data_IF_454226734787
#
_entry.id   IF_454226734787
#
_cell.length_a   1.000
_cell.length_b   1.000
_cell.length_c   1.000
_cell.angle_alpha   90.00
_cell.angle_beta   90.00
_cell.angle_gamma   90.00
#
_symmetry.space_group_name_H-M   'P 1'
#
loop_
_entity.id
_entity.type
_entity.pdbx_description
1 polymer ?
#
# COMPACT_ATOMS: atom_id res chain seq x y z
N UNK A 1 6.83 -16.93 41.31
CA UNK A 1 7.31 -16.58 39.84
C UNK A 1 6.57 -18.32 39.38
N UNK A 2 5.87 -18.15 38.77
CA UNK A 2 4.92 -19.00 38.18
C UNK A 2 5.67 -19.80 37.09
N UNK A 3 6.16 -21.04 37.19
CA UNK A 3 7.20 -22.13 36.11
C UNK A 3 5.77 -22.24 35.54
N UNK A 4 5.47 -21.31 34.43
CA UNK A 4 4.63 -21.98 32.95
C UNK A 4 5.07 -23.61 32.57
N UNK A 5 4.19 -24.52 32.90
CA UNK A 5 4.76 -25.67 32.42
C UNK A 5 4.34 -25.72 30.35
N UNK A 6 5.22 -25.40 29.83
CA UNK A 6 5.05 -25.56 28.61
C UNK A 6 4.24 -26.75 27.86
N UNK A 7 3.15 -26.42 27.35
CA UNK A 7 2.19 -27.71 27.09
C UNK A 7 3.10 -27.91 25.76
N UNK A 8 2.73 -29.21 25.51
CA UNK A 8 3.26 -30.02 24.00
C UNK A 8 2.17 -29.12 22.71
N UNK A 9 0.94 -28.79 22.97
CA UNK A 9 0.44 -27.32 21.91
C UNK A 9 1.07 -26.44 21.96
N UNK A 10 1.78 -25.94 23.26
CA UNK A 10 1.89 -24.42 22.53
C UNK A 10 3.55 -24.77 21.46
N UNK A 11 4.24 -25.81 21.84
CA UNK A 11 5.44 -26.06 21.36
C UNK A 11 5.06 -26.19 19.84
N UNK A 12 3.93 -26.82 19.11
CA UNK A 12 3.12 -27.26 17.82
C UNK A 12 2.96 -25.82 17.45
N UNK A 13 2.51 -25.03 18.36
CA UNK A 13 1.94 -23.07 17.77
C UNK A 13 2.78 -22.88 17.27
N UNK A 14 3.94 -22.77 18.01
CA UNK A 14 5.31 -21.94 17.92
C UNK A 14 6.14 -22.54 16.54
N UNK A 15 5.99 -23.91 16.72
CA UNK A 15 6.61 -24.73 15.61
C UNK A 15 5.67 -24.30 13.73
N UNK A 16 5.04 -24.29 14.16
CA UNK A 16 4.08 -24.06 12.95
C UNK A 16 3.77 -22.04 12.58
N UNK A 17 3.66 -21.94 13.57
CA UNK A 17 3.89 -19.88 13.33
C UNK A 17 5.43 -19.09 12.93
N UNK A 18 6.48 -20.35 13.24
CA UNK A 18 7.84 -20.28 12.88
C UNK A 18 7.72 -20.35 11.25
N UNK A 19 7.34 -21.67 10.89
CA UNK A 19 7.16 -22.30 9.36
C UNK A 19 6.69 -21.30 9.04
N UNK A 20 5.19 -20.78 8.61
CA UNK A 20 4.50 -19.69 8.21
C UNK A 20 5.52 -18.29 8.21
N UNK A 21 6.27 -17.31 9.62
CA UNK A 21 6.67 -16.69 9.19
C UNK A 21 8.24 -16.78 8.44
N UNK A 22 9.21 -18.03 8.77
CA UNK A 22 9.88 -17.79 7.63
C UNK A 22 9.08 -18.59 5.95
N UNK A 23 8.48 -18.94 5.44
CA UNK A 23 8.04 -18.87 4.36
C UNK A 23 7.32 -17.62 3.52
N UNK A 24 6.82 -16.85 4.86
CA UNK A 24 7.07 -15.38 4.16
C UNK A 24 8.10 -14.91 4.19
N UNK A 25 9.26 -14.50 5.15
CA UNK A 25 10.49 -14.00 5.04
C UNK A 25 11.73 -14.37 3.94
N UNK A 26 11.56 -15.67 3.37
CA UNK A 26 12.21 -16.34 2.96
C UNK A 26 12.46 -15.73 1.14
N UNK A 27 11.08 -15.01 0.93
CA UNK A 27 10.96 -14.25 -0.53
C UNK A 27 11.37 -13.27 -0.71
N UNK A 28 11.05 -12.54 0.40
CA UNK A 28 11.91 -11.09 0.64
C UNK A 28 13.34 -10.90 0.77
N UNK A 29 13.76 -11.95 1.81
CA UNK A 29 15.12 -12.24 2.01
C UNK A 29 16.04 -12.71 0.56
N UNK A 30 15.39 -13.10 -0.30
CA UNK A 30 15.84 -13.91 -1.84
C UNK A 30 15.79 -12.44 -2.84
N UNK A 31 14.85 -11.67 -2.70
CA UNK A 31 14.72 -10.19 -3.71
C UNK A 31 15.79 -9.25 -3.45
N UNK A 32 16.14 -9.26 -1.50
CA UNK A 32 17.62 -8.63 -1.32
C UNK A 32 18.49 -9.23 -1.60
N UNK A 33 19.04 -10.70 -1.67
CA UNK A 33 20.04 -11.38 -2.23
C UNK A 33 20.27 -10.92 -3.65
N UNK A 34 19.65 -11.02 -4.19
CA UNK A 34 19.12 -10.70 -5.50
C UNK A 34 19.51 -9.43 -6.12
N UNK A 35 19.13 -8.39 -5.45
CA UNK A 35 19.52 -7.04 -5.70
C UNK A 35 21.12 -6.99 -5.49
N UNK A 36 21.57 -7.79 -4.94
CA UNK A 36 23.35 -7.52 -4.34
C UNK A 36 24.11 -8.60 -5.36
N UNK A 37 23.57 -9.50 -6.17
CA UNK A 37 24.27 -9.92 -7.37
C UNK A 37 24.69 -9.68 -8.62
N UNK A 38 25.83 -9.51 -8.97
CA UNK A 38 26.51 -8.97 -9.87
C UNK A 38 25.55 -10.23 -11.28
N UNK A 39 25.73 -11.56 -11.04
CA UNK A 39 25.19 -12.37 -11.63
C UNK A 39 23.92 -12.83 -11.60
N UNK A 40 23.29 -12.98 -12.76
CA UNK A 40 21.58 -13.43 -12.80
C UNK A 40 21.89 -15.00 -11.83
N UNK A 41 21.90 -14.66 -10.68
CA UNK A 41 21.19 -15.74 -9.94
C UNK A 41 20.10 -16.56 -10.28
N UNK A 42 20.16 -17.46 -11.29
CA UNK A 42 19.28 -18.45 -11.90
C UNK A 42 19.21 -19.99 -10.66
N UNK A 43 17.79 -19.89 -9.81
CA UNK A 43 17.64 -20.27 -8.83
C UNK A 43 17.66 -19.77 -7.52
N UNK A 44 17.03 -21.06 -6.64
CA UNK A 44 16.67 -20.48 -4.83
C UNK A 44 18.44 -20.36 -4.10
N UNK A 45 18.99 -19.33 -4.70
CA UNK A 45 20.14 -19.31 -3.73
C UNK A 45 20.37 -17.98 -2.30
N UNK A 46 20.13 -18.49 -1.32
CA UNK A 46 20.19 -17.71 -0.31
C UNK A 46 21.22 -16.78 -0.07
N UNK A 47 22.58 -16.83 -1.00
CA UNK A 47 23.65 -16.19 -0.61
C UNK A 47 23.89 -15.44 -2.41
N UNK A 48 24.71 -14.45 -2.34
CA UNK A 48 24.95 -13.63 -3.75
C UNK A 48 26.46 -14.16 -3.90
N UNK A 49 26.36 -14.86 -5.16
CA UNK A 49 27.75 -15.55 -5.50
C UNK A 49 29.33 -14.44 -5.88
N UNK A 50 28.68 -12.98 -6.66
CA UNK A 50 29.01 -12.17 -6.66
C UNK A 50 28.75 -11.14 -5.74
N UNK A 51 28.65 -10.18 -5.12
CA UNK A 51 28.71 -9.38 -4.26
C UNK A 51 28.94 -7.75 -5.27
N UNK A 52 28.02 -6.83 -5.04
CA UNK A 52 28.00 -5.80 -6.06
C UNK A 52 26.79 -4.92 -6.35
N UNK A 53 27.31 -3.72 -6.57
CA UNK A 53 25.98 -2.45 -6.42
C UNK A 53 25.51 -2.16 -7.88
N UNK A 54 25.99 -3.05 -8.51
CA UNK A 54 25.66 -2.25 -10.13
C UNK A 54 23.87 -2.48 -10.83
N UNK A 55 22.89 -3.01 -10.20
CA UNK A 55 21.85 -3.26 -9.74
C UNK A 55 21.45 -1.78 -9.68
N UNK A 56 21.68 -0.80 -8.30
CA UNK A 56 21.53 -0.02 -7.97
C UNK A 56 21.58 0.80 -8.73
N UNK A 57 22.77 1.01 -9.15
CA UNK A 57 23.72 2.09 -10.02
C UNK A 57 22.89 2.36 -11.60
N UNK A 58 22.36 1.15 -11.84
CA UNK A 58 21.21 1.01 -13.10
C UNK A 58 19.82 1.38 -12.83
N UNK A 59 19.53 1.84 -12.03
CA UNK A 59 18.09 2.34 -11.46
C UNK A 59 18.80 3.59 -11.18
N UNK A 60 19.24 4.17 -10.72
CA UNK A 60 19.89 5.38 -11.04
C UNK A 60 20.12 5.91 -12.09
N UNK A 61 20.80 5.39 -12.89
CA UNK A 61 21.18 6.12 -14.15
C UNK A 61 20.42 5.94 -15.10
N UNK A 62 19.62 4.87 -15.11
CA UNK A 62 18.22 4.56 -16.35
C UNK A 62 16.93 5.53 -15.82
N UNK A 63 16.76 6.41 -16.88
CA UNK A 63 15.56 7.64 -16.52
C UNK A 63 14.02 7.24 -16.27
N UNK A 64 14.21 6.08 -17.20
CA UNK A 64 13.09 5.34 -17.49
C UNK A 64 12.71 4.91 -16.36
N UNK A 65 13.60 4.46 -15.47
CA UNK A 65 13.03 3.63 -13.61
C UNK A 65 12.82 4.63 -12.80
N UNK A 66 14.10 5.41 -12.84
CA UNK A 66 14.31 6.75 -11.64
C UNK A 66 12.78 7.70 -12.14
N UNK A 67 12.13 7.65 -13.03
CA UNK A 67 11.46 9.09 -13.05
C UNK A 67 9.69 8.36 -12.81
N UNK A 68 9.50 7.20 -12.94
CA UNK A 68 8.46 6.47 -12.67
C UNK A 68 8.23 5.91 -10.74
N UNK A 69 9.19 5.71 -10.39
CA UNK A 69 9.50 5.57 -9.27
C UNK A 69 9.33 6.89 -8.39
N UNK A 70 10.18 8.28 -8.67
CA UNK A 70 9.70 9.44 -8.30
C UNK A 70 8.08 10.06 -8.26
N UNK A 71 8.11 9.88 -9.78
CA UNK A 71 5.86 9.94 -9.82
C UNK A 71 5.07 9.36 -8.63
N UNK A 72 5.83 7.46 -7.87
CA UNK A 72 5.10 6.93 -7.49
C UNK A 72 5.38 7.42 -5.73
N UNK A 73 6.70 8.01 -5.54
CA UNK A 73 6.64 8.72 -4.42
C UNK A 73 5.74 9.89 -4.28
N UNK A 74 5.82 11.04 -4.94
CA UNK A 74 4.99 12.11 -5.36
C UNK A 74 3.58 11.60 -4.96
N UNK A 75 3.08 10.68 -5.91
CA UNK A 75 1.35 10.58 -5.59
C UNK A 75 1.04 9.98 -4.64
N UNK A 76 1.70 9.01 -4.16
CA UNK A 76 1.68 8.43 -2.75
C UNK A 76 1.38 9.46 -1.30
N UNK A 77 2.46 10.69 -1.27
CA UNK A 77 2.71 11.56 -0.14
C UNK A 77 1.65 12.55 -0.57
N UNK A 78 1.41 12.98 -1.69
CA UNK A 78 -0.07 13.78 -1.82
C UNK A 78 -0.99 13.11 -1.85
N UNK A 79 -1.40 11.68 -2.41
CA UNK A 79 -2.34 11.17 -2.17
C UNK A 79 -2.59 11.07 -0.67
N UNK A 80 -1.99 11.02 0.07
CA UNK A 80 -1.80 10.42 1.51
C UNK A 80 -2.48 11.36 2.23
N UNK A 81 -1.55 13.09 1.70
CA UNK A 81 -1.79 13.90 2.48
C UNK A 81 -3.26 14.80 2.15
N UNK A 82 -3.77 14.60 1.11
CA UNK A 82 -4.86 14.91 0.37
C UNK A 82 -6.25 14.50 1.38
N UNK A 83 -5.77 12.38 1.35
CA UNK A 83 -7.15 11.67 1.73
C UNK A 83 -7.43 12.40 3.07
N UNK A 84 -6.08 12.06 3.90
CA UNK A 84 -6.19 12.43 5.47
C UNK A 84 -6.58 13.94 5.49
N UNK A 85 -6.43 14.86 4.81
CA UNK A 85 -6.79 16.60 4.66
C UNK A 85 -8.76 16.03 4.67
N UNK A 86 -9.00 15.34 3.70
CA UNK A 86 -10.70 15.37 3.37
C UNK A 86 -10.77 14.45 4.25
N UNK A 87 -10.39 13.10 4.79
CA UNK A 87 -11.19 12.41 5.69
C UNK A 87 -11.37 13.51 7.11
N UNK A 88 -10.14 13.45 7.74
CA UNK A 88 -10.43 14.37 8.78
C UNK A 88 -11.35 16.03 9.49
N UNK A 89 -11.69 16.21 8.33
CA UNK A 89 -11.97 17.54 8.15
C UNK A 89 -13.29 16.55 8.06
N UNK A 90 -13.95 15.92 6.98
CA UNK A 90 -15.34 15.18 7.21
C UNK A 90 -15.68 14.88 8.39
N UNK A 91 -15.04 13.97 9.18
CA UNK A 91 -15.25 13.31 10.10
C UNK A 91 -14.78 14.00 11.24
N UNK A 92 -14.58 15.41 11.59
CA UNK A 92 -14.26 16.24 12.59
C UNK A 92 -16.22 16.88 12.58
N UNK A 93 -16.23 16.95 11.18
CA UNK A 93 -17.61 17.65 11.25
C UNK A 93 -18.99 17.00 11.67
N UNK A 94 -18.63 15.49 11.04
CA UNK A 94 -19.94 14.53 11.47
C UNK A 94 -19.72 14.30 13.34
N UNK A 95 -18.41 13.99 13.81
CA UNK A 95 -18.37 13.65 15.02
C UNK A 95 -19.09 14.75 16.32
N UNK A 96 -19.04 15.42 15.65
CA UNK A 96 -20.55 16.95 16.06
C UNK A 96 -21.91 16.12 17.01
N UNK A 97 -22.33 15.81 17.25
CA UNK A 97 -23.65 15.75 17.32
C UNK A 97 -24.81 16.57 17.51
N UNK A 98 -24.09 17.44 17.80
CA UNK A 98 -25.37 19.13 17.17
C UNK A 98 -25.29 19.07 15.65
N UNK A 99 -24.67 18.69 15.27
CA UNK A 99 -24.71 19.20 14.07
C UNK A 99 -25.98 18.80 13.01
N UNK A 100 -26.48 19.53 12.35
CA UNK A 100 -27.91 19.80 11.66
C UNK A 100 -27.69 18.40 10.31
N UNK A 101 -28.31 17.49 10.00
CA UNK A 101 -28.27 16.71 8.96
C UNK A 101 -27.11 15.54 8.99
N UNK A 102 -26.69 15.79 10.41
CA UNK A 102 -25.62 14.61 10.49
C UNK A 102 -26.28 12.82 10.10
N UNK A 103 -27.43 12.11 10.01
CA UNK A 103 -27.44 11.16 9.94
C UNK A 103 -27.67 10.90 8.38
N UNK A 104 -28.05 11.86 7.72
CA UNK A 104 -28.36 12.55 6.11
C UNK A 104 -26.92 11.70 5.68
N UNK A 105 -26.41 12.66 6.29
CA UNK A 105 -25.24 12.78 5.46
C UNK A 105 -24.11 11.39 6.06
N UNK A 106 -23.98 10.69 7.26
CA UNK A 106 -23.44 9.79 7.23
C UNK A 106 -24.27 8.59 6.56
N UNK A 107 -25.36 8.34 6.52
CA UNK A 107 -25.66 7.44 5.42
C UNK A 107 -25.54 7.70 4.24
N UNK A 108 -25.53 8.73 3.44
CA UNK A 108 -24.85 8.87 1.61
C UNK A 108 -23.64 8.37 1.86
N UNK A 109 -23.09 8.84 2.63
CA UNK A 109 -21.31 8.33 2.94
C UNK A 109 -20.68 6.67 3.15
N UNK A 110 -22.03 6.20 4.37
CA UNK A 110 -22.25 4.40 3.81
C UNK A 110 -22.95 4.42 2.81
N UNK A 111 -23.60 4.74 2.22
CA UNK A 111 -24.57 4.36 0.71
C UNK A 111 -23.05 4.07 -0.46
N UNK A 112 -22.35 5.23 -0.39
CA UNK A 112 -21.16 5.17 -0.83
C UNK A 112 -20.01 4.10 -0.82
N UNK A 113 -19.68 3.78 0.50
CA UNK A 113 -19.29 2.48 0.68
C UNK A 113 -20.05 1.21 -0.12
N UNK A 114 -21.04 0.77 0.08
CA UNK A 114 -21.59 -0.20 -0.30
C UNK A 114 -22.15 -0.44 -1.79
N UNK A 115 -22.18 0.62 -2.62
CA UNK A 115 -22.22 1.03 -3.60
C UNK A 115 -21.40 2.09 -4.77
N UNK A 116 -21.03 1.24 -5.56
CA UNK A 116 -20.08 1.99 -6.87
C UNK A 116 -20.29 1.87 -7.82
N UNK A 117 -20.38 2.78 -9.01
CA UNK A 117 -20.72 2.75 -10.19
C UNK A 117 -19.74 2.07 -11.22
N UNK A 118 -18.05 1.47 -10.29
CA UNK A 118 -18.02 0.61 -11.03
C UNK A 118 -16.76 1.74 -11.80
N UNK A 119 -15.64 0.78 -12.53
CA UNK A 119 -14.69 1.59 -13.32
C UNK A 119 -14.91 2.24 -14.81
N UNK A 120 -16.07 1.68 -15.30
CA UNK A 120 -15.86 2.34 -16.83
C UNK A 120 -16.88 3.55 -16.53
N UNK A 121 -17.97 3.45 -15.36
CA UNK A 121 -18.59 5.00 -15.24
C UNK A 121 -17.47 5.93 -14.34
N UNK A 122 -16.74 5.46 -13.39
CA UNK A 122 -15.32 6.53 -12.93
C UNK A 122 -14.65 6.84 -13.79
N UNK A 123 -14.07 6.51 -14.63
CA UNK A 123 -13.25 6.74 -15.98
C UNK A 123 -14.02 7.93 -16.77
N UNK A 124 -15.44 7.68 -17.56
CA UNK A 124 -16.00 8.54 -17.97
C UNK A 124 -15.65 9.61 -17.35
N UNK A 125 -16.44 9.76 -16.09
CA UNK A 125 -16.26 10.85 -15.21
C UNK A 125 -15.06 11.67 -15.55
N UNK A 126 -13.63 10.60 -14.97
CA UNK A 126 -12.31 11.04 -15.42
C UNK A 126 -12.27 11.83 -16.29
N UNK A 127 -12.33 11.34 -17.08
CA UNK A 127 -12.21 11.81 -18.98
C UNK A 127 -12.96 13.37 -18.82
N UNK A 128 -14.43 13.44 -18.37
CA UNK A 128 -14.83 14.70 -18.75
C UNK A 128 -14.40 15.78 -17.92
N UNK A 129 -13.66 15.40 -16.73
CA UNK A 129 -12.79 16.51 -15.59
C UNK A 129 -11.37 16.65 -16.62
N UNK A 130 -11.24 15.72 -17.38
CA UNK A 130 -10.28 16.00 -18.47
C UNK A 130 -8.96 15.59 -17.35
N UNK A 131 -8.97 14.26 -16.59
CA UNK A 131 -7.97 13.84 -15.12
C UNK A 131 -7.46 13.09 -15.63
N UNK A 132 -7.59 12.63 -17.19
CA UNK A 132 -7.31 11.15 -17.76
C UNK A 132 -5.17 10.88 -17.97
N UNK A 133 -4.96 11.67 -18.14
CA UNK A 133 -3.52 12.08 -18.64
C UNK A 133 -2.76 12.99 -17.62
N UNK A 134 -3.62 12.79 -16.18
CA UNK A 134 -2.80 13.88 -15.27
C UNK A 134 -2.52 13.19 -13.83
N UNK A 135 -1.54 13.89 -13.20
CA UNK A 135 -1.10 12.87 -11.74
C UNK A 135 -2.33 13.01 -10.92
N UNK A 136 -3.34 14.76 -11.19
CA UNK A 136 -4.31 15.20 -10.06
C UNK A 136 -4.96 14.30 -10.26
N UNK A 137 -5.55 13.19 -11.36
CA UNK A 137 -6.16 12.08 -11.16
C UNK A 137 -6.22 10.98 -10.46
N UNK A 138 -5.05 10.81 -10.41
CA UNK A 138 -4.40 9.64 -9.46
C UNK A 138 -4.50 10.12 -7.93
N UNK A 139 -4.22 11.42 -8.01
CA UNK A 139 -4.49 11.60 -6.80
C UNK A 139 -5.69 11.94 -5.91
N UNK A 140 -6.48 12.43 -6.55
CA UNK A 140 -7.97 12.87 -6.15
C UNK A 140 -9.07 11.95 -6.05
N UNK A 141 -8.92 10.97 -7.41
CA UNK A 141 -10.09 10.00 -6.84
C UNK A 141 -9.76 9.14 -5.75
N UNK A 142 -8.58 8.86 -5.21
CA UNK A 142 -8.72 8.23 -4.00
C UNK A 142 -8.50 8.78 -2.72
N UNK A 143 -8.45 10.32 -2.87
CA UNK A 143 -7.99 11.00 -1.92
C UNK A 143 -9.85 11.47 -1.23
N UNK A 144 -11.08 10.77 -2.05
CA UNK A 144 -12.24 11.23 -1.73
C UNK A 144 -12.78 9.50 -1.09
N UNK A 145 -12.28 8.86 -0.94
CA UNK A 145 -12.32 7.79 -0.59
C UNK A 145 -12.75 7.40 1.18
N UNK A 146 -14.39 7.12 1.33
CA UNK A 146 -14.65 7.26 2.68
C UNK A 146 -14.31 6.09 4.05
N UNK A 147 -13.80 4.98 2.90
CA UNK A 147 -13.12 3.99 3.79
C UNK A 147 -11.78 4.32 4.58
N UNK A 148 -11.19 5.54 4.29
CA UNK A 148 -10.56 5.91 4.95
C UNK A 148 -10.44 6.81 6.19
#
# INVERSE_FOLDING_TARGET
MMKKKVKIFDIVLIVIFTVFSLAMIIPVYKVLVDSFDLKTAYGMKLFPERFGLAGYKSIFTNPTMLRPFLISCYTTVMGTVMGLLISVLGAYVLIQWKMPGRAFVANVLLFTMIFNGGMIPTYLVMKEFHLTNNLWGVILLPAINVYN
#
